data_IF_450790364387
#
_entry.id   IF_450790364387
#
_cell.length_a   1.000
_cell.length_b   1.000
_cell.length_c   1.000
_cell.angle_alpha   90.00
_cell.angle_beta   90.00
_cell.angle_gamma   90.00
#
_symmetry.space_group_name_H-M   'P 1'
#
loop_
_entity.id
_entity.type
_entity.pdbx_description
1 polymer ?
#
# COMPACT_ATOMS: atom_id res chain seq x y z
N UNK A 1 25.71 3.80 -27.93
CA UNK A 1 24.70 3.12 -28.65
C UNK A 1 24.61 1.65 -27.59
N UNK A 2 24.33 1.81 -26.49
CA UNK A 2 24.35 0.19 -26.09
C UNK A 2 22.39 0.09 -26.21
N UNK A 3 22.57 -1.35 -26.57
CA UNK A 3 20.87 -2.10 -26.68
C UNK A 3 20.57 -1.89 -25.33
N UNK A 4 19.27 -1.44 -24.86
CA UNK A 4 18.67 -1.93 -23.95
C UNK A 4 18.09 -3.10 -24.30
N UNK A 5 18.35 -4.15 -23.42
CA UNK A 5 17.77 -5.80 -23.50
C UNK A 5 16.60 -5.61 -22.45
N UNK A 6 15.66 -6.17 -22.57
CA UNK A 6 14.23 -6.08 -22.18
C UNK A 6 14.44 -7.09 -21.00
N UNK A 7 14.35 -6.38 -20.07
CA UNK A 7 14.17 -6.94 -18.53
C UNK A 7 12.43 -7.83 -18.58
N UNK A 8 12.50 -8.95 -18.54
CA UNK A 8 11.18 -10.20 -18.14
C UNK A 8 11.17 -9.88 -17.04
N UNK A 9 9.34 -9.84 -16.87
CA UNK A 9 9.33 -10.29 -15.37
C UNK A 9 8.79 -11.87 -15.41
N UNK A 10 9.33 -12.88 -15.25
CA UNK A 10 9.09 -14.22 -15.24
C UNK A 10 8.34 -14.59 -14.13
N UNK A 11 7.04 -14.88 -14.16
CA UNK A 11 5.89 -15.43 -13.59
C UNK A 11 5.95 -16.90 -13.60
N UNK A 12 6.73 -17.78 -12.67
CA UNK A 12 6.88 -19.33 -12.67
C UNK A 12 6.59 -19.84 -11.15
N UNK A 13 5.74 -20.26 -11.03
CA UNK A 13 4.97 -21.24 -10.23
C UNK A 13 4.57 -20.14 -8.78
N UNK A 14 3.77 -19.12 -9.24
CA UNK A 14 2.93 -18.26 -8.25
C UNK A 14 4.30 -17.27 -7.86
N UNK A 15 5.26 -17.28 -7.60
CA UNK A 15 6.55 -16.13 -7.54
C UNK A 15 6.53 -15.32 -8.69
N UNK A 16 7.11 -13.90 -7.80
CA UNK A 16 6.83 -12.61 -8.47
C UNK A 16 8.48 -12.46 -8.19
N UNK A 17 9.66 -13.25 -9.25
CA UNK A 17 11.00 -13.22 -9.78
C UNK A 17 11.31 -11.78 -10.25
N UNK A 18 11.48 -10.73 -10.09
CA UNK A 18 12.01 -9.71 -11.22
C UNK A 18 13.16 -9.80 -11.30
N UNK A 19 14.00 -10.42 -12.60
CA UNK A 19 15.13 -10.80 -12.58
C UNK A 19 15.91 -9.68 -13.70
N UNK A 20 16.40 -9.00 -13.02
CA UNK A 20 17.64 -8.28 -14.03
C UNK A 20 18.47 -8.76 -13.89
N UNK A 21 19.32 -8.14 -15.05
CA UNK A 21 20.75 -8.93 -15.49
C UNK A 21 21.83 -7.29 -15.58
N UNK A 22 22.47 -6.83 -14.87
CA UNK A 22 23.80 -5.80 -15.31
C UNK A 22 23.49 -4.19 -14.32
N UNK A 23 23.80 -4.14 -13.31
CA UNK A 23 23.86 -3.11 -12.94
C UNK A 23 25.03 -2.86 -11.62
N UNK A 24 26.47 -3.19 -12.08
CA UNK A 24 27.71 -3.15 -11.47
C UNK A 24 28.44 -2.15 -10.59
N UNK A 25 27.98 -0.64 -10.79
CA UNK A 25 29.17 1.00 -10.48
C UNK A 25 28.28 1.65 -9.73
N UNK A 26 27.38 0.97 -8.99
CA UNK A 26 26.82 2.13 -7.84
C UNK A 26 26.93 2.16 -6.83
N UNK A 27 27.63 0.46 -6.24
CA UNK A 27 28.12 0.22 -4.82
C UNK A 27 28.85 0.49 -4.09
N UNK A 28 30.03 1.60 -4.27
CA UNK A 28 31.46 1.54 -3.79
C UNK A 28 31.61 2.93 -2.51
N UNK A 29 30.59 2.46 -1.36
CA UNK A 29 30.49 3.87 -0.53
C UNK A 29 30.94 2.54 0.74
N UNK A 30 31.68 3.19 1.86
CA UNK A 30 31.74 2.47 3.08
C UNK A 30 30.42 2.04 3.91
N UNK A 31 29.37 3.02 3.47
CA UNK A 31 28.04 2.43 4.07
C UNK A 31 27.21 0.83 3.82
N UNK A 32 28.00 0.81 2.25
CA UNK A 32 27.13 -1.01 1.91
C UNK A 32 28.18 -1.60 2.49
N UNK A 33 29.73 -1.72 3.12
CA UNK A 33 30.20 -2.37 3.90
C UNK A 33 29.49 -2.73 5.37
N UNK A 34 29.36 -1.39 5.54
CA UNK A 34 28.11 -1.45 6.83
C UNK A 34 27.19 -2.34 6.88
N UNK A 35 26.29 -2.07 5.94
CA UNK A 35 25.27 -2.82 5.63
C UNK A 35 25.32 -4.47 5.25
N UNK A 36 25.94 -4.45 4.67
CA UNK A 36 26.26 -5.84 4.16
C UNK A 36 26.95 -6.97 5.86
N UNK A 37 27.78 -6.22 6.30
CA UNK A 37 28.52 -6.59 7.71
C UNK A 37 27.06 -6.52 8.92
N UNK A 38 26.22 -6.23 8.94
CA UNK A 38 25.07 -6.31 9.89
C UNK A 38 23.63 -6.79 9.60
N UNK A 39 23.91 -6.80 7.96
CA UNK A 39 22.63 -7.41 8.25
C UNK A 39 23.06 -8.71 6.73
N UNK A 40 23.96 -9.10 6.77
CA UNK A 40 24.20 -10.24 5.74
C UNK A 40 23.03 -11.28 5.53
N UNK A 41 22.97 -11.22 4.00
CA UNK A 41 21.94 -12.26 3.25
C UNK A 41 20.55 -11.21 3.37
N UNK A 42 20.54 -9.84 3.43
CA UNK A 42 19.71 -9.19 3.46
C UNK A 42 19.72 -8.39 2.01
N UNK A 43 21.29 -8.24 1.29
CA UNK A 43 21.23 -7.11 1.00
C UNK A 43 21.56 -8.04 -0.51
N UNK A 44 21.39 -8.52 -1.30
CA UNK A 44 21.98 -9.15 -2.75
C UNK A 44 22.60 -8.79 -3.67
N UNK A 45 23.42 -8.86 -4.54
CA UNK A 45 23.86 -8.52 -5.62
C UNK A 45 23.39 -8.04 -6.93
N UNK A 46 22.21 -8.94 -6.80
CA UNK A 46 21.37 -8.95 -8.26
C UNK A 46 20.00 -8.26 -7.79
N UNK A 47 20.12 -6.85 -6.96
CA UNK A 47 18.76 -6.11 -6.37
C UNK A 47 19.30 -5.04 -7.78
N UNK A 48 17.57 -4.72 -8.28
CA UNK A 48 17.70 -3.92 -9.46
C UNK A 48 17.42 -2.58 -9.02
N UNK A 49 18.26 -1.67 -9.62
CA UNK A 49 17.68 -0.09 -9.36
C UNK A 49 16.63 0.18 -9.25
N UNK A 50 16.09 1.21 -8.12
CA UNK A 50 14.26 1.69 -8.10
C UNK A 50 14.23 2.15 -9.26
N UNK A 51 14.89 3.49 -9.91
CA UNK A 51 14.65 3.73 -11.35
C UNK A 51 14.32 2.69 -12.18
N UNK A 52 14.80 2.12 -12.30
CA UNK A 52 14.49 0.38 -13.45
C UNK A 52 13.28 -0.85 -13.32
N UNK A 53 12.98 -0.40 -11.71
CA UNK A 53 11.67 -1.22 -11.17
C UNK A 53 10.30 -0.24 -11.36
N UNK A 54 10.85 1.32 -10.89
CA UNK A 54 9.99 2.31 -10.59
C UNK A 54 9.33 2.58 -12.92
N UNK A 55 10.02 2.47 -13.36
CA UNK A 55 9.98 2.75 -14.97
C UNK A 55 9.19 1.20 -15.65
N UNK A 56 9.20 0.05 -15.32
CA UNK A 56 9.21 -1.24 -15.63
C UNK A 56 7.61 -1.42 -15.28
N UNK A 57 7.17 -0.94 -14.02
CA UNK A 57 6.25 -0.39 -13.62
C UNK A 57 5.03 0.27 -14.26
N UNK A 58 5.74 1.44 -14.30
CA UNK A 58 4.84 2.57 -14.98
C UNK A 58 4.13 2.28 -15.86
N UNK A 59 5.50 1.47 -17.17
CA UNK A 59 5.02 0.89 -18.20
C UNK A 59 3.53 0.27 -18.39
N UNK A 60 3.78 -1.09 -17.24
CA UNK A 60 2.69 -1.91 -16.97
C UNK A 60 1.26 -1.32 -17.17
N UNK A 61 1.52 0.08 -16.06
CA UNK A 61 0.34 0.89 -15.65
C UNK A 61 -0.20 1.20 -16.99
N UNK A 62 0.69 1.76 -17.78
CA UNK A 62 0.15 2.74 -18.83
C UNK A 62 -0.82 1.41 -19.85
N UNK A 63 -0.33 0.57 -20.19
CA UNK A 63 -1.22 -0.70 -20.93
C UNK A 63 -2.10 -1.52 -19.99
N UNK A 64 -2.30 -1.22 -18.85
CA UNK A 64 -3.84 -1.65 -18.06
C UNK A 64 -4.39 -0.46 -18.22
N UNK A 65 -3.95 0.50 -18.15
CA UNK A 65 -4.88 2.52 -17.90
C UNK A 65 -5.44 1.86 -19.60
N UNK A 66 -4.94 1.51 -20.41
CA UNK A 66 -5.77 1.98 -21.94
C UNK A 66 -6.49 0.74 -22.17
N UNK A 67 -6.26 -0.62 -21.59
CA UNK A 67 -7.08 -1.41 -21.69
C UNK A 67 -8.32 -1.01 -21.17
N UNK A 68 -8.22 -0.89 -19.52
CA UNK A 68 -9.56 -0.33 -18.67
C UNK A 68 -10.12 0.72 -19.11
N UNK A 69 -9.88 1.63 -19.80
CA UNK A 69 -10.53 2.89 -20.81
C UNK A 69 -11.06 2.39 -21.54
N UNK A 70 -10.50 1.36 -22.62
CA UNK A 70 -11.42 1.11 -23.76
C UNK A 70 -12.44 0.17 -23.44
N UNK A 71 -12.32 -1.00 -22.43
CA UNK A 71 -13.28 -2.12 -21.92
C UNK A 71 -14.57 -0.34 -21.48
N UNK A 72 -14.35 0.22 -20.46
CA UNK A 72 -15.23 1.11 -19.77
C UNK A 72 -15.82 1.57 -20.97
N UNK A 73 -15.19 2.10 -21.97
CA UNK A 73 -16.45 2.92 -23.03
C UNK A 73 -17.41 1.76 -24.03
N UNK A 74 -16.50 0.66 -23.67
CA UNK A 74 -17.27 -0.58 -25.12
C UNK A 74 -18.25 -1.07 -24.44
N UNK A 75 -18.68 -0.51 -23.44
CA UNK A 75 -20.31 -1.40 -22.68
C UNK A 75 -19.99 -2.30 -22.41
N UNK A 76 -19.12 -3.18 -23.06
CA UNK A 76 -18.72 -4.85 -22.17
C UNK A 76 -18.67 -4.66 -20.95
N UNK A 77 -19.86 -5.68 -20.05
CA UNK A 77 -19.99 -5.51 -18.66
C UNK A 77 -18.39 -5.97 -17.82
N UNK A 78 -17.78 -4.30 -17.47
CA UNK A 78 -16.86 -4.51 -16.73
C UNK A 78 -17.81 -4.35 -15.41
N UNK A 79 -17.37 -5.10 -14.51
CA UNK A 79 -18.92 -4.65 -13.27
C UNK A 79 -18.35 -3.64 -12.26
N UNK A 80 -16.83 -3.18 -12.66
CA UNK A 80 -16.27 -2.28 -11.94
C UNK A 80 -16.38 -0.59 -12.38
N UNK A 81 -17.32 -0.30 -13.18
CA UNK A 81 -17.65 0.93 -13.90
C UNK A 81 -18.84 1.49 -12.98
N UNK A 82 -17.79 2.35 -12.08
CA UNK A 82 -19.01 2.78 -11.22
C UNK A 82 -18.85 4.31 -12.12
N UNK A 83 -19.97 5.02 -12.26
CA UNK A 83 -19.54 6.55 -12.70
C UNK A 83 -18.79 7.25 -12.91
N UNK A 84 -18.04 7.59 -11.28
CA UNK A 84 -16.93 8.02 -11.23
C UNK A 84 -15.43 7.24 -11.82
N UNK A 85 -15.42 6.18 -11.93
CA UNK A 85 -14.25 5.80 -12.99
C UNK A 85 -14.89 6.12 -14.62
N UNK A 86 -16.15 5.94 -15.41
CA UNK A 86 -16.06 6.48 -16.42
C UNK A 86 -15.79 7.82 -16.77
N UNK A 87 -16.16 8.68 -15.45
CA UNK A 87 -15.15 10.24 -15.42
C UNK A 87 -14.13 10.26 -15.74
N UNK A 88 -13.35 9.48 -14.78
CA UNK A 88 -12.13 9.03 -14.63
C UNK A 88 -11.09 8.60 -16.18
N UNK A 89 -11.82 8.28 -16.93
CA UNK A 89 -11.52 7.65 -18.13
C UNK A 89 -12.00 9.27 -18.78
N UNK A 90 -12.64 10.03 -19.57
CA UNK A 90 -13.42 10.86 -20.37
C UNK A 90 -12.33 12.08 -20.15
N UNK A 91 -11.60 12.27 -18.83
CA UNK A 91 -10.75 13.37 -18.25
C UNK A 91 -9.59 13.05 -18.19
N UNK A 92 -8.79 12.82 -19.21
CA UNK A 92 -7.56 12.09 -19.13
C UNK A 92 -6.18 13.14 -18.94
N UNK A 93 -6.71 14.59 -19.09
CA UNK A 93 -5.42 15.41 -18.45
C UNK A 93 -4.99 15.32 -17.12
N UNK A 94 -3.94 14.36 -16.94
CA UNK A 94 -3.56 14.94 -15.79
C UNK A 94 -2.32 15.61 -15.54
N UNK A 95 -1.73 16.14 -16.73
CA UNK A 95 -0.41 16.57 -16.79
C UNK A 95 -0.68 18.46 -16.40
N UNK A 96 -1.62 18.86 -16.30
CA UNK A 96 -1.60 20.30 -16.84
C UNK A 96 -2.51 20.95 -15.21
N UNK A 97 -1.26 20.79 -14.55
CA UNK A 97 -1.09 21.75 -13.25
C UNK A 97 -2.51 21.99 -12.50
N UNK A 98 -3.88 21.87 -13.06
CA UNK A 98 -5.35 22.37 -12.50
C UNK A 98 -5.90 21.27 -11.42
N UNK A 99 -5.96 21.37 -10.42
CA UNK A 99 -6.56 20.58 -9.68
C UNK A 99 -7.47 19.88 -9.37
N UNK A 100 -7.78 18.85 -10.72
CA UNK A 100 -8.96 17.98 -10.79
C UNK A 100 -8.41 16.43 -9.85
N UNK A 101 -8.79 16.80 -8.54
CA UNK A 101 -8.64 15.69 -7.73
C UNK A 101 -9.97 14.60 -8.09
N UNK A 102 -10.75 15.20 -8.88
CA UNK A 102 -11.96 14.35 -9.18
C UNK A 102 -11.98 12.94 -9.97
N UNK A 103 -11.01 13.58 -10.68
CA UNK A 103 -10.96 12.22 -12.16
C UNK A 103 -9.77 11.23 -11.84
N UNK A 104 -8.85 11.11 -10.36
CA UNK A 104 -7.87 9.74 -10.30
C UNK A 104 -8.49 9.18 -9.70
N UNK A 105 -8.02 8.19 -9.97
CA UNK A 105 -8.54 6.44 -9.42
C UNK A 105 -7.78 5.81 -7.71
N UNK A 106 -8.20 5.83 -6.71
CA UNK A 106 -7.32 5.81 -5.80
C UNK A 106 -7.27 3.91 -5.67
N UNK A 107 -5.90 3.27 -5.14
CA UNK A 107 -6.14 2.19 -4.61
C UNK A 107 -5.91 1.90 -3.37
N UNK A 108 -6.68 1.81 -2.32
CA UNK A 108 -7.05 1.95 -0.74
C UNK A 108 -6.61 0.33 -0.41
N UNK A 109 -5.14 0.41 0.25
CA UNK A 109 -4.54 -1.06 0.84
C UNK A 109 -4.80 -1.12 2.62
N UNK A 110 -5.64 -1.72 2.84
CA UNK A 110 -5.45 -2.97 4.18
C UNK A 110 -4.76 -4.00 4.51
N UNK A 111 -3.86 -3.49 5.10
CA UNK A 111 -3.21 -4.60 5.44
C UNK A 111 -2.94 -4.95 6.75
N UNK A 112 -3.43 -6.67 6.83
CA UNK A 112 -4.16 -7.26 7.68
C UNK A 112 -3.93 -8.87 8.24
N UNK A 113 -4.15 -9.20 9.29
CA UNK A 113 -4.36 -10.58 9.83
C UNK A 113 -5.48 -10.82 11.20
N UNK A 114 -6.40 -11.50 11.40
CA UNK A 114 -7.06 -11.78 12.57
C UNK A 114 -7.95 -10.41 13.00
N UNK A 115 -8.31 -9.77 12.07
CA UNK A 115 -8.89 -8.40 12.47
C UNK A 115 -10.28 -8.31 11.41
N UNK A 116 -10.90 -9.54 11.84
CA UNK A 116 -12.12 -9.37 10.78
C UNK A 116 -13.10 -8.29 11.79
N UNK A 117 -13.32 -8.19 12.96
CA UNK A 117 -14.62 -7.58 13.12
C UNK A 117 -14.02 -5.99 13.18
N UNK A 118 -12.62 -5.63 13.12
CA UNK A 118 -12.58 -4.14 12.35
C UNK A 118 -12.79 -4.43 11.34
N UNK A 119 -12.66 -5.25 10.16
CA UNK A 119 -12.64 -5.09 8.31
C UNK A 119 -14.21 -4.88 8.40
N UNK A 120 -15.30 -5.87 9.58
CA UNK A 120 -16.57 -5.86 8.93
C UNK A 120 -17.00 -4.29 8.92
N UNK A 121 -16.45 -3.41 10.26
CA UNK A 121 -16.82 -2.21 10.87
C UNK A 121 -16.15 -0.75 9.65
N UNK A 122 -14.80 -1.24 8.96
CA UNK A 122 -14.21 -0.53 8.46
C UNK A 122 -14.57 -0.16 7.11
N UNK A 123 -14.88 -1.25 6.66
CA UNK A 123 -15.20 -1.26 4.61
C UNK A 123 -16.79 -0.74 4.63
N UNK A 124 -17.52 -0.85 5.13
CA UNK A 124 -18.75 -0.39 4.76
C UNK A 124 -18.54 1.63 5.06
N UNK A 125 -17.98 1.91 5.98
CA UNK A 125 -17.56 2.88 6.04
C UNK A 125 -16.90 3.63 5.42
N UNK A 126 -15.72 3.09 5.01
CA UNK A 126 -15.00 3.63 3.69
C UNK A 126 -15.29 3.68 2.55
N UNK A 127 -16.35 2.32 1.89
CA UNK A 127 -17.15 2.59 1.15
C UNK A 127 -18.25 3.42 0.99
N UNK A 128 -19.39 3.97 1.50
CA UNK A 128 -19.49 5.31 2.13
C UNK A 128 -19.28 6.26 1.58
N UNK A 129 -17.72 6.74 2.56
CA UNK A 129 -17.25 7.90 2.05
C UNK A 129 -16.87 8.17 0.26
N UNK A 130 -15.76 6.86 0.42
CA UNK A 130 -15.31 6.94 -1.21
C UNK A 130 -16.66 6.89 -2.24
N UNK A 131 -17.88 6.91 -2.25
CA UNK A 131 -18.87 6.70 -3.06
C UNK A 131 -19.64 8.28 -2.98
N UNK A 132 -19.35 8.68 -1.54
CA UNK A 132 -20.38 10.08 -1.22
C UNK A 132 -19.15 11.38 -2.06
N UNK A 133 -17.82 11.33 -1.54
CA UNK A 133 -17.10 11.57 -2.74
C UNK A 133 -16.80 11.50 -4.06
N UNK A 134 -17.75 10.50 -4.70
CA UNK A 134 -17.21 10.16 -6.18
C UNK A 134 -16.18 9.90 -6.33
N UNK A 135 -14.96 9.04 -5.45
CA UNK A 135 -14.28 8.63 -5.88
C UNK A 135 -13.99 6.88 -6.86
N UNK A 136 -13.29 7.22 -8.04
CA UNK A 136 -12.89 5.75 -8.30
C UNK A 136 -11.94 5.15 -7.64
N UNK A 137 -12.53 4.07 -7.08
CA UNK A 137 -11.52 3.41 -6.45
C UNK A 137 -11.46 1.29 -6.78
N UNK A 138 -10.36 1.00 -6.27
CA UNK A 138 -10.61 -0.58 -5.79
C UNK A 138 -9.65 -0.55 -4.32
N UNK A 139 -10.58 -1.13 -3.45
CA UNK A 139 -10.43 -1.79 -1.97
C UNK A 139 -9.36 -3.24 -1.97
N UNK A 140 -8.01 -3.08 -1.93
CA UNK A 140 -6.95 -4.56 -1.27
C UNK A 140 -7.23 -4.47 0.04
N UNK A 141 -7.50 -6.00 0.57
CA UNK A 141 -7.30 -6.27 1.91
C UNK A 141 -6.01 -7.34 1.66
N UNK A 142 -5.05 -7.17 2.20
CA UNK A 142 -3.41 -8.01 1.78
C UNK A 142 -3.43 -8.61 2.92
N UNK A 143 -3.56 -9.83 3.01
CA UNK A 143 -4.19 -10.77 4.63
C UNK A 143 -2.52 -11.58 4.18
N UNK A 144 -1.75 -11.29 5.86
CA UNK A 144 -0.78 -11.73 5.61
C UNK A 144 -0.91 -13.58 6.51
N UNK A 145 -0.40 -14.62 5.70
CA UNK A 145 -0.95 -15.44 6.08
C UNK A 145 0.40 -16.58 6.95
N UNK A 146 0.32 -17.46 7.59
CA UNK A 146 1.15 -18.05 8.32
C UNK A 146 1.56 -17.56 10.01
N UNK A 147 2.23 -18.00 10.47
CA UNK A 147 2.57 -17.62 12.09
C UNK A 147 3.84 -16.92 12.20
N UNK A 148 4.59 -16.47 10.98
CA UNK A 148 6.00 -15.42 11.37
C UNK A 148 5.08 -14.00 11.78
N UNK A 149 5.59 -13.26 12.96
CA UNK A 149 5.75 -11.88 13.11
C UNK A 149 4.91 -11.02 11.94
N UNK A 150 3.83 -10.41 11.69
CA UNK A 150 3.55 -9.03 11.26
C UNK A 150 4.28 -8.13 10.29
N UNK A 151 4.75 -8.47 9.25
CA UNK A 151 5.38 -7.83 8.26
C UNK A 151 4.46 -6.51 7.40
N UNK A 152 3.76 -5.38 7.79
CA UNK A 152 3.43 -4.26 7.38
C UNK A 152 3.57 -3.98 5.80
N UNK A 153 4.61 -3.25 5.93
CA UNK A 153 5.79 -3.17 4.98
C UNK A 153 5.49 -3.81 3.54
N UNK A 154 5.85 -5.21 3.76
CA UNK A 154 5.67 -6.61 2.68
C UNK A 154 4.50 -6.31 1.86
N UNK A 155 3.14 -6.70 3.39
CA UNK A 155 1.72 -6.60 2.93
C UNK A 155 1.52 -5.33 1.65
N UNK A 156 2.08 -3.69 2.25
CA UNK A 156 1.93 -3.23 1.44
C UNK A 156 2.22 -2.82 -0.11
N UNK A 157 3.05 -3.64 -0.24
CA UNK A 157 4.25 -3.55 -1.02
C UNK A 157 3.76 -4.20 -2.26
N UNK A 158 2.96 -5.88 -1.65
CA UNK A 158 2.35 -6.87 -2.50
C UNK A 158 1.25 -6.47 -2.89
N UNK A 159 0.57 -5.76 -1.98
CA UNK A 159 -1.00 -5.47 -2.71
C UNK A 159 -0.16 -4.37 -3.84
N UNK A 160 0.27 -3.41 -3.49
CA UNK A 160 0.89 -3.03 -4.98
C UNK A 160 0.78 -3.43 -5.98
N UNK A 161 1.77 -3.97 -5.64
CA UNK A 161 2.18 -5.30 -7.23
C UNK A 161 1.03 -5.42 -7.94
N UNK A 162 0.41 -6.89 -6.82
CA UNK A 162 -0.95 -7.15 -7.70
C UNK A 162 -2.27 -5.78 -7.95
N UNK A 163 -2.03 -5.06 -7.47
CA UNK A 163 -3.01 -4.50 -7.84
C UNK A 163 -2.52 -3.47 -9.27
N UNK A 164 -1.77 -3.42 -9.54
CA UNK A 164 -1.19 -2.64 -10.99
C UNK A 164 -1.45 -3.92 -12.22
N UNK A 165 -2.06 -5.31 -11.97
CA UNK A 165 -2.70 -6.04 -12.44
C UNK A 165 -4.02 -6.09 -12.90
N UNK A 166 -4.40 -5.34 -11.84
CA UNK A 166 -6.09 -5.47 -11.96
C UNK A 166 -6.88 -4.05 -12.00
N UNK A 167 -5.98 -3.48 -11.21
CA UNK A 167 -7.20 -1.48 -11.74
C UNK A 167 -5.69 -0.78 -11.99
N UNK A 168 -5.64 0.15 -12.89
CA UNK A 168 -4.76 1.16 -13.24
C UNK A 168 -5.54 2.56 -12.18
N UNK A 169 -4.40 2.52 -11.08
CA UNK A 169 -5.00 3.66 -10.35
C UNK A 169 -3.72 4.56 -10.28
N UNK A 170 -3.70 5.51 -9.98
CA UNK A 170 -2.84 7.02 -10.06
C UNK A 170 -2.30 7.38 -8.68
N UNK A 171 -2.67 6.74 -7.57
CA UNK A 171 -2.55 6.83 -5.70
C UNK A 171 -2.62 6.12 -5.55
N UNK A 172 -2.37 5.65 -4.00
CA UNK A 172 -1.86 4.68 -3.02
C UNK A 172 -2.80 4.83 -1.93
N UNK A 173 -3.43 4.78 -1.36
CA UNK A 173 -3.71 4.87 0.29
C UNK A 173 -3.84 3.83 1.03
N UNK A 174 -2.84 4.04 1.71
CA UNK A 174 -2.21 2.38 2.94
C UNK A 174 -3.44 2.94 4.00
N UNK A 175 -4.09 2.12 4.47
CA UNK A 175 -5.35 2.24 5.57
C UNK A 175 -4.88 1.78 6.65
N UNK A 176 -4.58 1.33 7.59
CA UNK A 176 -5.12 0.84 8.67
C UNK A 176 -6.18 0.48 9.01
N UNK A 177 -6.50 -1.33 9.76
CA UNK A 177 -7.62 -1.98 10.14
C UNK A 177 -8.41 -1.18 10.74
N UNK A 178 -8.07 -0.53 11.75
CA UNK A 178 -8.85 0.06 13.34
C UNK A 178 -8.99 1.63 13.40
N UNK A 179 -8.68 2.02 12.58
CA UNK A 179 -8.73 3.14 11.98
C UNK A 179 -10.40 3.45 11.21
N UNK A 180 -11.74 4.49 11.94
CA UNK A 180 -12.48 4.65 11.20
C UNK A 180 -12.38 6.27 11.12
N UNK A 181 -12.78 6.61 10.18
CA UNK A 181 -12.93 8.12 9.63
C UNK A 181 -14.23 8.64 10.32
N UNK A 182 -14.26 9.98 11.07
CA UNK A 182 -15.53 10.08 11.49
C UNK A 182 -16.30 11.22 10.86
N UNK A 183 -15.52 11.64 9.92
CA UNK A 183 -16.24 12.82 8.88
C UNK A 183 -16.56 12.16 7.58
N UNK A 184 -17.52 12.54 6.59
CA UNK A 184 -17.93 12.06 5.39
C UNK A 184 -16.90 12.82 4.36
N UNK A 185 -16.26 14.11 4.94
CA UNK A 185 -15.51 14.96 4.14
C UNK A 185 -13.69 14.62 4.05
N UNK A 186 -13.48 13.93 5.18
CA UNK A 186 -12.17 13.25 5.38
C UNK A 186 -11.57 12.89 3.83
N UNK A 187 -10.20 13.60 3.13
CA UNK A 187 -10.06 13.20 2.06
C UNK A 187 -9.47 11.92 1.65
N UNK A 188 -9.92 11.34 1.09
CA UNK A 188 -9.53 10.24 0.05
C UNK A 188 -8.91 10.00 -1.40
N UNK A 189 -9.71 11.56 -1.76
CA UNK A 189 -8.94 11.66 -3.32
C UNK A 189 -7.10 11.41 -3.54
N UNK A 190 -6.81 11.15 -4.44
CA UNK A 190 -5.18 11.64 -4.81
C UNK A 190 -4.75 12.88 -4.73
N UNK A 191 -3.74 12.66 -3.90
CA UNK A 191 -2.95 14.05 -3.27
C UNK A 191 -2.09 14.52 -4.18
N UNK A 192 -1.61 15.42 -4.52
CA UNK A 192 -0.70 15.90 -5.52
C UNK A 192 0.68 15.60 -4.46
N UNK A 193 1.01 15.85 -3.01
CA UNK A 193 1.87 15.27 -2.23
C UNK A 193 1.52 14.31 -1.72
N UNK A 194 2.42 13.29 -0.78
CA UNK A 194 2.23 12.56 0.01
C UNK A 194 1.02 13.38 1.23
N UNK A 195 0.46 12.82 1.58
CA UNK A 195 -0.82 13.11 2.82
C UNK A 195 -1.18 12.33 3.93
N UNK A 196 -0.71 12.49 4.85
CA UNK A 196 -0.98 11.84 6.28
C UNK A 196 -2.03 12.39 6.80
N UNK A 197 -3.43 11.60 7.01
CA UNK A 197 -5.03 11.61 6.94
C UNK A 197 -5.22 12.15 8.42
N UNK A 198 -4.54 10.51 8.99
CA UNK A 198 -5.06 10.25 10.54
C UNK A 198 -4.15 11.05 11.43
N UNK A 199 -4.40 12.29 11.58
CA UNK A 199 -4.11 13.10 12.42
C UNK A 199 -4.23 13.26 14.03
N UNK A 200 -6.17 13.34 13.57
CA UNK A 200 -6.38 13.14 15.29
C UNK A 200 -7.09 12.26 15.39
N UNK A 201 -6.57 11.12 16.31
CA UNK A 201 -6.91 9.49 16.84
C UNK A 201 -7.21 9.78 17.95
N UNK A 202 -8.35 9.83 18.22
CA UNK A 202 -9.32 9.71 19.81
C UNK A 202 -8.19 9.32 20.79
N UNK A 203 -7.77 7.70 20.64
CA UNK A 203 -6.65 7.56 21.32
C UNK A 203 -5.41 8.26 21.79
N UNK A 204 -4.97 9.36 20.81
CA UNK A 204 -3.98 9.98 21.16
C UNK A 204 -4.92 11.85 21.69
N UNK A 205 -5.56 11.32 22.11
CA UNK A 205 -6.51 12.75 22.46
C UNK A 205 -6.74 13.74 21.48
N UNK A 206 -6.89 13.15 20.44
CA UNK A 206 -6.87 14.29 19.02
C UNK A 206 -5.53 14.98 18.98
N UNK A 207 -4.33 14.46 18.99
CA UNK A 207 -3.20 15.14 18.36
C UNK A 207 -2.13 14.40 17.77
N UNK A 208 -1.69 14.94 17.37
CA UNK A 208 -0.20 14.54 16.57
C UNK A 208 0.50 14.07 17.30
N UNK A 209 0.88 12.57 17.50
CA UNK A 209 2.00 12.36 19.00
C UNK A 209 3.25 13.15 18.60
N UNK A 210 4.12 13.01 17.43
CA UNK A 210 5.54 13.70 16.90
C UNK A 210 5.09 14.10 15.18
N UNK A 211 5.72 14.77 15.19
CA UNK A 211 6.28 15.57 13.33
C UNK A 211 5.83 14.85 12.25
N UNK A 212 7.10 13.81 12.47
CA UNK A 212 7.18 12.55 11.33
C UNK A 212 6.18 11.83 11.54
N UNK A 213 5.66 11.04 12.37
CA UNK A 213 4.35 10.30 12.07
C UNK A 213 3.56 10.45 10.94
N UNK A 214 3.65 9.29 9.85
CA UNK A 214 3.22 9.08 8.92
C UNK A 214 2.13 8.00 9.24
N UNK A 215 1.91 7.01 9.95
CA UNK A 215 1.48 6.03 10.13
C UNK A 215 -0.16 6.18 10.36
N UNK A 216 -1.00 4.83 10.26
CA UNK A 216 -2.23 5.60 10.45
C UNK A 216 -3.11 4.97 8.52
N UNK A 217 -3.51 6.58 8.34
CA UNK A 217 -3.71 6.28 6.98
C UNK A 217 -2.61 7.58 6.18
N UNK A 218 -2.08 7.05 5.07
CA UNK A 218 -1.20 7.50 4.24
C UNK A 218 -1.49 7.77 2.72
N UNK A 219 -1.94 8.60 2.14
CA UNK A 219 -2.24 8.56 0.61
C UNK A 219 -0.90 9.45 0.14
N UNK A 220 -0.17 8.70 -1.36
CA UNK A 220 0.88 8.65 -1.99
C UNK A 220 0.40 9.13 -3.76
N UNK A 221 0.69 9.57 -4.26
CA UNK A 221 1.05 9.78 -5.39
C UNK A 221 1.79 8.05 -5.75
N UNK A 222 1.37 7.58 -7.36
CA UNK A 222 1.89 6.31 -7.50
C UNK A 222 3.36 6.44 -8.21
N UNK A 223 3.67 7.65 -8.64
CA UNK A 223 5.27 8.04 -8.97
C UNK A 223 6.12 8.26 -7.74
N UNK A 224 5.70 8.84 -6.83
CA UNK A 224 5.78 9.17 -5.33
C UNK A 224 6.44 7.56 -4.70
N UNK A 225 5.22 6.73 -4.62
CA UNK A 225 5.87 5.31 -4.03
C UNK A 225 6.80 5.01 -4.41
N UNK A 226 6.57 4.92 -6.10
CA UNK A 226 7.62 4.31 -6.49
C UNK A 226 9.00 4.70 -6.85
N UNK A 227 9.36 6.14 -6.60
CA UNK A 227 10.61 6.84 -6.32
C UNK A 227 10.95 6.62 -5.08
N UNK A 228 10.50 6.34 -3.95
CA UNK A 228 10.67 6.17 -2.65
C UNK A 228 10.60 4.61 -2.60
N UNK A 229 10.78 3.77 -3.62
CA UNK A 229 10.69 2.40 -3.66
C UNK A 229 9.78 1.43 -2.44
N UNK A 230 8.71 2.07 -2.28
CA UNK A 230 7.62 1.63 -1.75
C UNK A 230 8.29 1.74 -0.07
N UNK A 231 8.00 1.03 0.93
CA UNK A 231 8.52 0.27 2.04
C UNK A 231 8.99 -0.56 2.69
N UNK A 232 9.90 -0.44 3.34
CA UNK A 232 10.89 -1.70 4.28
C UNK A 232 10.44 -2.64 4.22
N UNK A 233 11.29 -3.49 3.80
CA UNK A 233 10.56 -5.31 4.13
C UNK A 233 11.17 -5.69 5.20
N UNK A 234 11.70 -5.08 5.67
CA UNK A 234 12.85 -5.68 7.12
C UNK A 234 12.23 -5.14 8.57
N UNK A 235 10.70 -4.95 8.35
CA UNK A 235 10.20 -4.38 9.56
C UNK A 235 9.22 -5.52 10.07
N UNK A 236 9.45 -6.58 11.22
CA UNK A 236 8.45 -7.72 11.67
C UNK A 236 8.18 -7.52 12.96
N UNK A 237 6.87 -7.07 12.80
CA UNK A 237 6.40 -6.92 14.26
C UNK A 237 5.80 -5.14 14.04
N UNK A 238 5.04 -4.98 15.29
CA UNK A 238 5.25 -3.38 15.66
C UNK A 238 5.84 -2.85 15.33
N UNK A 239 5.96 -0.97 14.42
CA UNK A 239 6.39 0.02 14.86
C UNK A 239 7.82 0.16 13.85
N UNK A 240 8.04 1.66 13.13
CA UNK A 240 8.74 1.87 12.92
C UNK A 240 8.83 1.73 11.47
N UNK A 241 8.04 1.41 10.73
CA UNK A 241 7.39 0.83 8.92
C UNK A 241 7.05 2.43 8.18
N UNK A 242 6.92 2.83 9.22
CA UNK A 242 6.02 4.22 9.10
C UNK A 242 7.23 5.49 9.28
N UNK A 243 8.02 5.31 10.51
CA UNK A 243 8.80 6.48 10.52
C UNK A 243 9.90 6.18 9.19
N UNK A 244 10.32 5.14 8.74
CA UNK A 244 11.01 4.55 7.99
C UNK A 244 10.50 5.21 6.30
N UNK A 245 9.43 4.99 6.00
CA UNK A 245 8.91 6.00 5.51
C UNK A 245 9.04 7.47 4.96
N UNK A 246 8.98 7.87 6.70
CA UNK A 246 8.78 9.14 6.05
C UNK A 246 10.37 10.13 5.93
N UNK A 247 11.17 9.35 7.02
CA UNK A 247 12.51 9.26 6.48
C UNK A 247 13.15 9.53 4.69
N UNK A 248 12.23 8.23 4.18
CA UNK A 248 12.37 7.77 2.65
C UNK A 248 11.73 9.09 2.01
N UNK A 249 10.79 9.42 2.38
CA UNK A 249 10.55 10.95 1.81
C UNK A 249 11.03 12.39 1.80
N UNK A 250 11.65 12.47 2.66
CA UNK A 250 12.65 13.48 3.58
C UNK A 250 13.93 13.39 2.57
N UNK A 251 14.28 12.19 2.61
CA UNK A 251 15.69 12.43 1.64
C UNK A 251 15.36 12.45 0.26
N UNK A 252 14.07 11.96 -0.35
CA UNK A 252 13.92 12.51 -1.94
C UNK A 252 13.36 13.92 -2.01
N UNK A 253 13.53 14.42 -1.12
CA UNK A 253 12.40 16.08 -1.04
C UNK A 253 11.64 16.53 -1.18
N UNK A 254 10.98 15.22 -0.47
CA UNK A 254 9.01 15.48 -0.63
C UNK A 254 8.38 15.35 0.42
N UNK A 255 7.83 16.63 0.68
CA UNK A 255 7.09 16.88 1.68
C UNK A 255 5.45 16.43 1.69
N UNK A 256 5.20 15.96 3.44
CA UNK A 256 4.17 15.29 3.66
C UNK A 256 3.18 16.75 3.84
N UNK A 257 2.19 16.37 3.67
CA UNK A 257 0.90 17.34 3.69
C UNK A 257 0.36 16.46 4.84
N UNK A 258 -0.53 17.63 5.72
CA UNK A 258 -2.16 17.45 6.19
C UNK A 258 -3.37 17.85 6.05
N UNK A 259 -4.21 17.15 5.92
CA UNK A 259 -5.42 17.64 6.02
C UNK A 259 -6.00 18.48 7.21
N UNK A 260 -7.07 19.64 7.28
CA UNK A 260 -7.31 20.35 8.21
C UNK A 260 -8.20 19.23 9.19
N UNK A 261 -7.66 19.62 10.68
CA UNK A 261 -8.80 19.02 11.69
C UNK A 261 -9.51 18.69 11.72
N UNK A 262 -11.14 19.51 11.42
CA UNK A 262 -11.99 18.96 11.51
C UNK A 262 -12.34 18.20 10.31
N UNK A 263 -12.16 18.02 9.57
CA UNK A 263 -11.98 16.59 8.58
C UNK A 263 -11.41 15.41 8.92
N UNK A 264 -9.95 15.65 9.63
CA UNK A 264 -9.13 14.33 9.72
C UNK A 264 -8.88 13.68 11.05
N UNK A 265 -10.11 13.62 11.64
CA UNK A 265 -10.83 13.00 13.20
C UNK A 265 -10.73 11.85 12.51
N UNK A 266 -10.24 10.98 13.81
CA UNK A 266 -10.31 9.34 13.99
C UNK A 266 -10.88 8.79 14.84
N UNK A 267 -11.44 7.32 14.79
CA UNK A 267 -11.94 6.75 15.83
C UNK A 267 -10.76 5.36 15.93
N UNK A 268 -10.22 5.20 16.82
CA UNK A 268 -9.59 3.78 16.54
C UNK A 268 -9.82 2.39 17.46
N UNK A 269 -10.19 1.91 17.26
CA UNK A 269 -10.75 0.74 17.40
C UNK A 269 -10.15 -0.35 18.53
N UNK A 270 -10.70 -0.86 19.22
CA UNK A 270 -9.66 -1.26 20.58
C UNK A 270 -9.36 -3.13 19.98
N UNK A 271 -8.53 -3.20 19.95
CA UNK A 271 -7.49 -4.46 19.64
C UNK A 271 -6.49 -4.73 20.88
N UNK A 272 -6.16 -6.03 21.34
CA UNK A 272 -4.81 -6.43 21.76
C UNK A 272 -3.65 -6.26 21.22
N UNK A 273 -2.81 -5.58 21.77
CA UNK A 273 -1.39 -4.87 21.42
C UNK A 273 -0.78 -6.39 20.43
N UNK A 274 -0.23 -5.69 19.27
CA UNK A 274 0.68 -6.52 18.60
C UNK A 274 1.92 -6.62 19.03
N UNK A 275 2.71 -7.94 18.97
CA UNK A 275 4.24 -7.94 19.35
C UNK A 275 4.84 -6.67 18.79
N UNK A 276 5.61 -6.18 19.31
CA UNK A 276 6.61 -5.26 18.83
C UNK A 276 7.34 -5.61 18.52
N UNK A 277 8.44 -5.08 17.13
CA UNK A 277 9.40 -4.99 16.61
C UNK A 277 10.79 -5.05 17.86
N UNK A 278 11.59 -5.41 17.79
CA UNK A 278 12.73 -5.21 18.91
C UNK A 278 13.30 -3.98 18.80
N UNK A 279 13.32 -2.94 19.89
CA UNK A 279 13.36 -1.52 19.84
C UNK A 279 14.95 -1.00 19.47
N UNK A 280 16.06 -1.99 19.91
CA UNK A 280 17.34 -1.93 19.18
C UNK A 280 17.47 -1.85 17.74
N UNK A 281 17.10 -2.99 17.11
CA UNK A 281 17.09 -3.35 15.70
C UNK A 281 16.52 -2.03 14.98
N UNK A 282 15.05 -2.07 15.65
CA UNK A 282 14.51 -1.02 14.54
C UNK A 282 15.01 0.33 14.58
N UNK A 283 15.57 1.01 16.11
CA UNK A 283 16.31 2.29 15.67
C UNK A 283 17.60 2.07 14.67
N UNK A 284 18.38 0.78 14.52
CA UNK A 284 19.82 0.43 13.87
C UNK A 284 19.00 0.78 12.29
N UNK A 285 18.03 -0.41 12.09
CA UNK A 285 17.14 -0.30 10.56
C UNK A 285 16.56 1.54 10.27
N UNK A 286 16.41 1.87 11.23
CA UNK A 286 15.93 3.64 10.63
C UNK A 286 17.15 4.14 10.65
N UNK A 287 18.09 4.27 11.32
CA UNK A 287 19.49 5.16 11.40
C UNK A 287 19.89 4.84 10.14
N UNK A 288 19.80 3.80 9.11
CA UNK A 288 20.40 3.62 8.10
C UNK A 288 18.89 3.45 6.85
N UNK A 289 18.22 4.25 7.16
CA UNK A 289 16.78 4.03 6.36
C UNK A 289 17.57 5.17 5.05
N UNK A 290 18.09 6.22 5.19
CA UNK A 290 18.64 7.06 4.12
C UNK A 290 18.93 5.75 2.67
N UNK A 291 20.51 5.72 3.62
CA UNK A 291 21.81 4.85 2.65
C UNK A 291 20.99 3.64 2.03
N UNK A 292 19.55 2.77 3.00
CA UNK A 292 19.47 1.41 2.88
C UNK A 292 18.19 1.41 1.82
N UNK A 293 17.24 2.36 1.67
CA UNK A 293 16.11 2.25 0.73
C UNK A 293 16.04 2.11 -0.27
N UNK A 294 16.88 2.27 -0.96
CA UNK A 294 17.60 1.99 -2.43
C UNK A 294 17.80 0.08 -2.53
N UNK A 295 18.17 -0.22 -1.48
CA UNK A 295 17.70 -1.77 -1.51
C UNK A 295 17.08 -2.70 -1.05
N UNK A 296 15.92 -2.01 -0.53
CA UNK A 296 15.20 -2.26 0.70
C UNK A 296 13.69 -1.85 0.24
N UNK A 297 12.90 -2.70 -0.22
CA UNK A 297 11.14 -1.97 -1.10
C UNK A 297 11.03 -3.04 -2.16
N UNK A 298 10.11 -2.47 -3.05
CA UNK A 298 10.07 -2.64 -4.36
C UNK A 298 10.36 -3.65 -4.62
N UNK A 299 11.94 -3.40 -5.06
CA UNK A 299 13.01 -3.76 -6.12
C UNK A 299 13.46 -5.41 -4.94
N UNK A 300 13.01 -5.47 -4.09
CA UNK A 300 13.80 -6.84 -3.26
C UNK A 300 12.98 -7.25 -2.47
N UNK A 301 11.74 -7.14 -2.96
CA UNK A 301 9.99 -7.95 -2.43
C UNK A 301 10.46 -8.94 -2.80
N UNK A 302 10.12 -10.10 -1.75
CA UNK A 302 9.73 -11.21 -2.32
C UNK A 302 8.88 -11.87 -1.60
N UNK A 303 7.84 -12.70 -2.54
CA UNK A 303 6.78 -12.78 -1.58
C UNK A 303 5.85 -14.15 -2.31
N UNK A 304 4.90 -14.62 -1.88
CA UNK A 304 4.03 -15.63 -2.55
C UNK A 304 2.52 -15.18 -2.57
N UNK A 305 2.04 -14.43 -3.59
CA UNK A 305 0.29 -14.78 -3.58
C UNK A 305 -0.14 -16.35 -3.86
N UNK A 306 -0.74 -16.41 -2.47
CA UNK A 306 -1.54 -17.60 -2.21
C UNK A 306 -2.97 -18.24 -2.77
N UNK A 307 -3.53 -17.04 -2.59
CA UNK A 307 -4.81 -16.99 -2.96
C UNK A 307 -5.07 -15.64 -3.44
N UNK A 308 -6.33 -15.39 -4.11
CA UNK A 308 -6.92 -14.29 -4.35
C UNK A 308 -8.23 -14.16 -4.58
N UNK A 309 -9.28 -13.50 -4.12
CA UNK A 309 -10.52 -13.25 -4.31
C UNK A 309 -11.27 -12.30 -4.30
N UNK A 310 -12.16 -12.19 -4.77
CA UNK A 310 -13.47 -10.63 -4.50
C UNK A 310 -14.52 -11.17 -3.52
N UNK A 311 -14.25 -10.19 -2.16
CA UNK A 311 -15.26 -10.22 -0.91
C UNK A 311 -16.20 -9.34 -1.58
N UNK A 312 -17.09 -9.77 -0.99
CA UNK A 312 -18.72 -8.72 -0.83
C UNK A 312 -19.17 -8.58 0.55
N UNK A 313 -18.66 -7.34 1.42
CA UNK A 313 -19.08 -7.25 2.90
C UNK A 313 -20.59 -6.45 2.81
N UNK A 314 -21.43 -7.39 3.13
CA UNK A 314 -22.51 -7.11 3.47
C UNK A 314 -23.13 -6.26 4.34
N UNK A 315 -23.76 -5.41 4.72
CA UNK A 315 -24.12 -4.70 6.01
C UNK A 315 -25.13 -5.92 6.29
N UNK A 316 -25.15 -6.65 7.13
CA UNK A 316 -25.78 -7.81 7.56
C UNK A 316 -26.94 -6.85 8.46
N UNK A 317 -28.38 -6.10 7.66
CA UNK A 317 -29.08 -5.76 8.72
C UNK A 317 -30.01 -7.44 8.22
N UNK A 318 -29.87 -7.60 9.75
CA UNK A 318 -30.66 -8.65 10.62
C UNK A 318 -32.02 -9.06 10.14
N UNK A 319 -32.57 -7.96 9.84
CA UNK A 319 -34.16 -7.64 9.02
C UNK A 319 -34.50 -7.99 7.81
N UNK A 320 -34.01 -7.97 6.98
CA UNK A 320 -34.50 -8.40 5.65
C UNK A 320 -34.57 -9.99 5.40
N UNK A 321 -35.64 -10.66 5.93
CA UNK A 321 -36.12 -11.55 5.95
C UNK A 321 -37.59 -11.16 4.67
N UNK A 322 -37.54 -11.99 3.57
CA UNK A 322 -38.59 -12.34 2.94
C UNK A 322 -39.26 -11.21 2.38
N UNK A 323 -38.94 -10.68 1.02
CA UNK A 323 -39.85 -10.19 -0.11
C UNK A 323 -39.45 -10.99 -1.29
N UNK A 324 -39.65 -12.14 -2.29
CA UNK A 324 -40.06 -12.59 -2.72
C UNK A 324 -40.90 -11.54 -3.52
N UNK A 325 -40.62 -10.97 -4.76
CA UNK A 325 -41.29 -10.49 -6.32
C UNK A 325 -40.60 -8.96 -6.40
N UNK A 326 -39.38 -8.95 -7.33
CA UNK A 326 -39.25 -7.88 -8.63
C UNK A 326 -37.77 -7.07 -8.16
N UNK A 327 -36.53 -7.72 -9.00
CA UNK A 327 -35.45 -7.19 -9.31
C UNK A 327 -35.80 -5.68 -9.86
N UNK A 328 -35.46 -4.64 -9.18
CA UNK A 328 -35.33 -3.18 -10.01
C UNK A 328 -34.34 -2.85 -8.34
N UNK A 329 -33.17 -3.68 -8.24
CA UNK A 329 -32.44 -2.80 -7.01
C UNK A 329 -30.77 -2.86 -8.18
N UNK A 330 -30.72 -1.65 -8.47
CA UNK A 330 -29.25 -1.42 -9.11
C UNK A 330 -27.91 -2.11 -7.43
N UNK A 331 -27.86 -3.56 -7.85
CA UNK A 331 -26.87 -3.41 -7.23
C UNK A 331 -25.52 -2.77 -7.03
N UNK A 332 -25.42 -1.69 -6.86
CA UNK A 332 -24.10 -1.35 -5.96
C UNK A 332 -22.96 -2.58 -6.10
N UNK A 333 -22.38 -2.92 -6.94
CA UNK A 333 -21.26 -3.71 -6.38
C UNK A 333 -20.02 -3.13 -5.99
N UNK A 334 -19.86 -3.78 -4.59
CA UNK A 334 -18.68 -3.29 -4.17
C UNK A 334 -17.53 -3.95 -4.72
N UNK A 335 -16.34 -3.29 -4.60
CA UNK A 335 -14.94 -3.79 -5.17
C UNK A 335 -14.01 -3.78 -4.37
N UNK A 336 -14.03 -5.21 -2.94
CA UNK A 336 -13.19 -5.45 -2.83
C UNK A 336 -12.19 -6.45 -2.98
N UNK A 337 -10.59 -6.82 -3.43
CA UNK A 337 -10.20 -8.10 -3.75
C UNK A 337 -9.48 -8.18 -2.16
N UNK A 338 -9.32 -9.45 -1.80
CA UNK A 338 -8.86 -10.08 -0.94
C UNK A 338 -7.50 -10.97 -1.17
N UNK A 339 -6.49 -10.68 -1.11
CA UNK A 339 -5.01 -11.09 -1.29
C UNK A 339 -4.68 -11.98 -0.02
N UNK A 340 -4.42 -13.39 -0.11
CA UNK A 340 -3.85 -14.13 0.65
C UNK A 340 -1.75 -13.89 0.39
N UNK A 341 -1.25 -13.43 1.26
CA UNK A 341 0.21 -13.27 1.00
C UNK A 341 0.88 -14.22 1.93
N UNK A 342 2.35 -14.46 1.71
CA UNK A 342 3.11 -15.37 2.18
C UNK A 342 4.25 -14.64 2.03
N UNK A 343 4.43 -13.85 3.18
CA UNK A 343 5.43 -12.94 3.48
C UNK A 343 6.75 -13.68 3.64
N UNK A 344 7.05 -15.03 3.23
CA UNK A 344 8.14 -15.68 3.78
C UNK A 344 8.84 -16.09 5.47
N UNK A 345 9.55 -16.01 5.59
CA UNK A 345 10.37 -15.99 7.06
C UNK A 345 11.46 -15.16 7.68
N UNK A 346 10.63 -14.68 9.02
CA UNK A 346 11.55 -13.55 9.36
C UNK A 346 12.73 -13.74 9.53
N UNK A 347 13.84 -12.99 8.95
CA UNK A 347 15.58 -13.23 9.16
C UNK A 347 16.03 -13.70 10.81
N UNK A 348 16.59 -14.51 10.54
CA UNK A 348 17.63 -15.20 11.47
C UNK A 348 17.93 -14.39 12.70
N UNK A 349 18.42 -13.48 12.12
CA UNK A 349 19.08 -12.39 12.97
C UNK A 349 17.91 -11.74 14.15
N UNK A 350 16.51 -11.43 13.72
CA UNK A 350 15.59 -11.13 14.05
C UNK A 350 15.16 -11.94 15.37
N UNK A 351 14.76 -13.54 15.29
CA UNK A 351 14.92 -14.54 15.90
C UNK A 351 16.22 -14.80 17.23
N UNK A 352 16.91 -14.61 16.78
CA UNK A 352 18.41 -14.17 17.93
C UNK A 352 18.10 -12.99 18.86
N UNK A 353 17.69 -11.97 17.95
CA UNK A 353 17.37 -10.57 19.11
C UNK A 353 16.05 -10.85 20.40
N UNK A 354 15.33 -11.68 19.70
CA UNK A 354 14.00 -12.33 20.89
C UNK A 354 14.50 -12.97 21.70
N UNK A 355 15.25 -13.44 21.57
CA UNK A 355 15.75 -14.69 22.65
C UNK A 355 16.24 -13.98 23.86
N UNK A 356 17.27 -12.61 23.00
CA UNK A 356 18.03 -12.10 24.57
C UNK A 356 17.75 -10.95 25.30
N UNK A 357 16.18 -10.94 24.87
CA UNK A 357 15.14 -9.59 25.70
C UNK A 357 14.53 -10.72 26.83
N UNK A 358 14.37 -11.76 26.76
CA UNK A 358 13.59 -12.85 27.90
C UNK A 358 14.76 -13.60 29.15
N UNK A 359 15.56 -12.54 28.90
CA UNK A 359 17.20 -12.91 30.18
C UNK A 359 17.42 -11.41 31.01
#
# INVERSE_FOLDING_TARGET
MGTIQNSRINIANNHVVIIYRDSHELFKHRTDQLLRKEFVGLIRDDIPAVEDVGEAMLNEWTALENQFCAQIFSNRSYSFATDACRYSCEHKDYGTGTSNEYGRRNLVVIPFRDRHEHLKQLVPRLEHILQKQKICYLIVVSEQIGTEPFNKGMLMNAAFVEALRLFPFHCITLHDVDLLALSDDTPYGCPTFPQHTSVHIDKFRNRLPYIELVGGILSLPIKVFLRVNGFSNLYWGWGAEDDDMYERLTANGIPVTRPDPTVSMFKMLRHSPSPSFPLRLRSQILTLGEARYRLDGLNSLNYTLVDQYVKFYHSSDENATNMKGQSNQSTVQHWLVHLKIDVGRAPSWLRIASVQVKR
#
